data_IF_731376861735
#
_entry.id   IF_731376861735
#
_cell.length_a   1.000
_cell.length_b   1.000
_cell.length_c   1.000
_cell.angle_alpha   90.00
_cell.angle_beta   90.00
_cell.angle_gamma   90.00
#
_symmetry.space_group_name_H-M   'P 1'
#
loop_
_entity.id
_entity.type
_entity.pdbx_description
1 polymer ?
#
# COMPACT_ATOMS: atom_id res chain seq x y z
N UNK A 1 30.22 -14.99 -26.09
CA UNK A 1 30.86 -13.62 -27.16
C UNK A 1 29.94 -13.75 -27.20
N UNK A 2 29.37 -12.45 -26.81
CA UNK A 2 28.49 -11.41 -27.44
C UNK A 2 27.16 -11.18 -26.71
N UNK A 3 26.45 -10.42 -26.29
CA UNK A 3 25.99 -8.75 -26.36
C UNK A 3 25.41 -8.50 -24.94
N UNK A 4 26.25 -6.98 -24.84
CA UNK A 4 26.07 -5.95 -23.90
C UNK A 4 24.85 -4.97 -24.23
N UNK A 5 23.74 -4.68 -23.71
CA UNK A 5 22.96 -3.72 -24.05
C UNK A 5 22.78 -2.55 -23.26
N UNK A 6 22.91 -1.36 -23.68
CA UNK A 6 22.98 -0.34 -23.19
C UNK A 6 21.75 0.61 -23.09
N UNK A 7 20.92 1.43 -21.72
CA UNK A 7 20.50 2.35 -21.87
C UNK A 7 18.86 2.73 -22.66
N UNK A 8 18.34 3.42 -22.54
CA UNK A 8 17.95 4.73 -22.61
C UNK A 8 18.36 5.82 -21.48
N UNK A 9 18.71 6.88 -21.07
CA UNK A 9 18.30 8.23 -19.73
C UNK A 9 17.65 8.97 -21.22
N UNK A 10 16.35 9.94 -20.00
CA UNK A 10 15.92 11.03 -20.38
C UNK A 10 14.81 11.34 -19.24
N UNK A 11 14.16 12.66 -19.02
CA UNK A 11 14.88 13.86 -18.71
C UNK A 11 13.51 14.35 -17.70
N UNK A 12 14.20 15.32 -16.98
CA UNK A 12 13.22 16.23 -15.98
C UNK A 12 11.90 16.47 -16.25
N UNK A 13 11.01 16.83 -15.93
CA UNK A 13 10.37 17.93 -15.70
C UNK A 13 10.66 18.70 -14.25
N UNK A 14 10.58 19.71 -14.10
CA UNK A 14 10.10 21.02 -15.06
C UNK A 14 9.19 21.95 -13.88
N UNK A 15 9.61 22.95 -13.28
CA UNK A 15 8.78 24.09 -12.85
C UNK A 15 8.05 23.43 -11.45
N UNK A 16 8.37 24.01 -10.44
CA UNK A 16 7.76 25.16 -9.70
C UNK A 16 8.18 25.79 -8.19
N UNK A 17 8.67 26.78 -9.10
CA UNK A 17 9.42 27.88 -7.93
C UNK A 17 8.44 28.66 -6.96
N UNK A 18 7.96 27.78 -6.11
CA UNK A 18 6.95 29.00 -4.98
C UNK A 18 8.00 29.78 -4.45
N UNK A 19 8.59 30.85 -5.06
CA UNK A 19 9.44 31.73 -3.79
C UNK A 19 8.28 32.98 -3.50
N UNK A 20 7.87 32.89 -2.03
CA UNK A 20 7.67 33.37 -1.26
C UNK A 20 7.80 34.85 -1.46
N UNK A 21 7.42 35.57 -2.84
CA UNK A 21 7.51 37.14 -3.05
C UNK A 21 6.97 38.11 -1.94
N UNK A 22 7.61 38.49 -0.82
CA UNK A 22 7.14 39.44 0.14
C UNK A 22 7.55 40.87 -0.75
N UNK A 23 6.19 40.94 -0.86
CA UNK A 23 5.84 42.55 -0.99
C UNK A 23 6.25 43.76 0.02
N UNK A 24 7.35 43.90 -0.48
CA UNK A 24 8.04 44.88 0.55
C UNK A 24 7.30 46.35 -0.32
N UNK A 25 6.65 47.09 0.80
CA UNK A 25 5.66 48.43 0.16
C UNK A 25 6.55 49.29 0.40
N UNK A 26 7.00 50.00 -0.90
CA UNK A 26 7.89 51.24 -0.70
C UNK A 26 6.52 52.55 -0.74
N UNK A 27 7.35 53.39 0.32
CA UNK A 27 6.05 54.45 1.25
C UNK A 27 7.85 55.75 1.34
N UNK A 28 7.48 56.63 0.26
CA UNK A 28 8.51 57.83 0.19
C UNK A 28 7.48 58.56 -1.18
N UNK A 29 7.61 59.82 -1.07
CA UNK A 29 7.82 60.93 -0.04
C UNK A 29 6.50 61.80 -0.87
N UNK A 30 5.80 63.00 -0.09
CA UNK A 30 5.80 64.04 -0.89
C UNK A 30 4.82 65.16 0.33
N UNK A 31 5.60 65.90 1.24
CA UNK A 31 4.60 67.22 1.71
C UNK A 31 5.87 68.33 1.21
N UNK A 32 5.05 68.46 -0.04
CA UNK A 32 6.01 70.01 -0.35
C UNK A 32 5.56 71.34 0.57
N UNK A 33 6.91 71.92 0.90
CA UNK A 33 6.32 73.32 1.52
C UNK A 33 5.41 74.09 0.36
N UNK A 34 4.94 74.75 0.87
CA UNK A 34 4.23 75.76 0.08
C UNK A 34 4.28 77.21 0.99
N UNK A 35 5.12 77.26 1.07
CA UNK A 35 5.67 79.28 1.32
C UNK A 35 4.96 80.12 0.29
N UNK A 36 3.89 81.07 0.69
CA UNK A 36 3.34 81.97 -0.17
C UNK A 36 4.00 83.50 0.60
N UNK A 37 5.02 83.29 -0.44
CA UNK A 37 5.74 84.85 -0.51
C UNK A 37 5.46 86.06 -1.47
N UNK A 38 5.02 87.09 -1.03
CA UNK A 38 4.51 88.26 -1.75
C UNK A 38 5.13 89.53 -1.64
N UNK A 39 6.34 90.20 -2.08
CA UNK A 39 6.81 91.46 -1.58
C UNK A 39 5.99 92.22 -2.99
N UNK A 40 5.21 93.25 -2.57
CA UNK A 40 5.19 94.74 -3.06
C UNK A 40 5.07 95.81 -2.21
N UNK A 41 5.79 96.95 -2.11
CA UNK A 41 6.53 98.32 -2.02
C UNK A 41 5.09 99.33 -2.68
N UNK A 42 4.50 100.69 -2.50
CA UNK A 42 4.98 101.73 -2.60
C UNK A 42 3.99 102.52 -1.45
N UNK A 43 4.43 103.85 -1.43
CA UNK A 43 4.36 104.43 -0.27
C UNK A 43 3.66 106.19 -0.71
N UNK A 44 3.05 106.75 0.48
CA UNK A 44 2.77 108.30 0.39
C UNK A 44 1.12 108.20 -0.13
N UNK A 45 0.59 109.34 0.07
CA UNK A 45 0.75 110.51 1.33
C UNK A 45 -0.78 111.06 1.96
N UNK A 46 -0.86 111.98 2.41
CA UNK A 46 -1.94 112.35 3.67
C UNK A 46 -3.00 112.55 3.08
N UNK A 47 -4.08 112.16 3.81
CA UNK A 47 -5.50 113.41 4.19
C UNK A 47 -6.50 112.63 4.87
N UNK A 48 -6.57 113.74 6.09
CA UNK A 48 -8.13 114.22 6.15
C UNK A 48 -8.55 112.41 7.31
N UNK A 49 -9.70 113.06 8.38
CA UNK A 49 -10.22 112.19 9.41
C UNK A 49 -11.64 111.98 8.91
N UNK A 50 -11.67 111.24 8.05
CA UNK A 50 -12.65 111.05 7.42
C UNK A 50 -13.52 109.22 7.09
N UNK A 51 -12.01 108.52 7.47
CA UNK A 51 -12.54 107.57 8.24
C UNK A 51 -13.13 106.74 9.14
N UNK A 52 -12.74 107.74 10.27
CA UNK A 52 -13.69 107.32 11.60
C UNK A 52 -15.07 106.97 11.50
N UNK A 53 -16.00 107.32 10.57
CA UNK A 53 -17.29 107.06 10.64
C UNK A 53 -17.44 106.01 9.97
N UNK A 54 -17.10 105.10 8.78
CA UNK A 54 -17.02 104.56 8.25
C UNK A 54 -16.70 103.16 9.01
N UNK A 55 -15.77 103.51 10.31
CA UNK A 55 -15.46 101.84 11.13
C UNK A 55 -16.52 101.73 11.98
N UNK A 56 -17.19 102.80 12.49
CA UNK A 56 -18.25 102.61 13.05
C UNK A 56 -19.76 101.37 12.23
N UNK A 57 -20.01 101.79 11.29
CA UNK A 57 -21.06 101.03 10.33
C UNK A 57 -20.70 99.67 10.00
N UNK A 58 -19.19 99.18 10.14
CA UNK A 58 -18.73 98.05 9.68
C UNK A 58 -18.84 97.22 11.55
N UNK A 59 -18.14 97.85 12.51
CA UNK A 59 -18.56 97.25 13.84
C UNK A 59 -20.39 97.33 14.09
N UNK A 60 -21.33 97.30 13.86
CA UNK A 60 -22.38 97.30 14.24
C UNK A 60 -22.93 96.39 12.92
N UNK A 61 -22.53 95.65 12.24
CA UNK A 61 -22.63 94.73 11.40
C UNK A 61 -21.95 93.09 11.71
N UNK A 62 -20.97 92.95 12.63
CA UNK A 62 -20.26 92.30 13.47
C UNK A 62 -21.50 91.47 14.48
N UNK A 63 -22.54 92.09 14.88
CA UNK A 63 -23.36 90.99 15.69
C UNK A 63 -23.89 89.65 14.94
N UNK A 64 -24.22 89.74 13.55
CA UNK A 64 -24.09 89.04 12.40
C UNK A 64 -23.54 87.80 12.63
N UNK A 65 -22.14 88.14 12.85
CA UNK A 65 -21.20 87.24 12.54
C UNK A 65 -20.46 86.31 13.73
N UNK A 66 -20.97 86.93 14.75
CA UNK A 66 -21.10 86.42 15.94
C UNK A 66 -21.77 84.79 16.12
N UNK A 67 -23.23 85.16 15.64
CA UNK A 67 -23.90 84.22 15.34
C UNK A 67 -24.06 83.21 14.62
N UNK A 68 -23.53 84.08 13.05
CA UNK A 68 -22.75 82.52 12.10
C UNK A 68 -21.34 82.00 12.90
N UNK A 69 -20.86 82.63 13.30
CA UNK A 69 -19.76 81.52 14.35
C UNK A 69 -20.21 81.02 14.78
N UNK A 70 -21.44 81.10 16.01
CA UNK A 70 -22.15 80.12 16.86
C UNK A 70 -22.87 79.20 16.00
N UNK A 71 -23.32 79.12 14.69
CA UNK A 71 -24.09 78.65 14.03
C UNK A 71 -23.02 77.30 13.04
N UNK A 72 -22.12 77.69 12.99
CA UNK A 72 -21.02 77.36 12.16
C UNK A 72 -20.60 76.22 13.51
N UNK A 73 -19.80 76.44 14.38
CA UNK A 73 -19.33 75.77 15.77
C UNK A 73 -20.40 74.66 16.07
N UNK A 74 -21.57 75.29 16.16
CA UNK A 74 -23.21 73.68 16.39
C UNK A 74 -22.91 72.72 15.41
N UNK A 75 -22.74 73.22 13.83
CA UNK A 75 -23.14 72.56 12.85
C UNK A 75 -22.04 71.51 12.92
N UNK A 76 -20.75 72.07 13.14
CA UNK A 76 -19.20 71.20 13.44
C UNK A 76 -19.43 70.60 14.17
N UNK A 77 -20.09 70.65 15.54
CA UNK A 77 -20.51 69.57 16.46
C UNK A 77 -21.10 68.71 16.39
N UNK A 78 -22.25 68.76 15.39
CA UNK A 78 -23.09 68.00 15.16
C UNK A 78 -22.57 66.73 13.92
N UNK A 79 -21.78 67.41 12.98
CA UNK A 79 -21.14 66.76 12.24
C UNK A 79 -20.19 65.44 12.79
N UNK A 80 -19.32 66.14 14.05
CA UNK A 80 -18.63 65.35 14.22
C UNK A 80 -18.86 64.06 15.34
N UNK A 81 -20.23 64.68 15.65
CA UNK A 81 -20.79 63.46 16.54
C UNK A 81 -21.27 62.30 15.90
N UNK A 82 -22.09 62.87 14.47
CA UNK A 82 -22.81 62.07 13.76
C UNK A 82 -21.83 61.27 12.91
N UNK A 83 -20.93 61.62 12.62
CA UNK A 83 -19.79 61.06 11.98
C UNK A 83 -19.29 59.72 13.31
N UNK A 84 -19.04 60.20 14.32
CA UNK A 84 -18.60 59.07 15.22
C UNK A 84 -19.73 57.96 15.60
N UNK A 85 -20.98 58.60 15.66
CA UNK A 85 -22.24 57.73 15.66
C UNK A 85 -22.35 56.94 14.14
N UNK A 86 -22.02 57.01 13.15
CA UNK A 86 -21.81 56.25 12.13
C UNK A 86 -20.90 55.23 12.14
N UNK A 87 -19.61 55.36 12.75
CA UNK A 87 -18.68 54.89 12.60
C UNK A 87 -18.52 53.67 13.78
N UNK A 88 -19.39 54.18 15.01
CA UNK A 88 -19.47 53.69 15.74
C UNK A 88 -20.72 52.44 15.20
N UNK A 89 -21.75 52.64 14.59
CA UNK A 89 -23.07 51.62 13.95
C UNK A 89 -21.92 50.47 12.96
N UNK A 90 -21.30 51.25 12.19
CA UNK A 90 -20.52 50.63 11.06
C UNK A 90 -19.32 49.39 11.56
N UNK A 91 -19.06 49.65 12.70
CA UNK A 91 -17.74 48.72 13.41
C UNK A 91 -18.56 47.77 13.75
N UNK A 92 -19.51 48.16 14.52
CA UNK A 92 -20.46 46.95 15.11
C UNK A 92 -21.32 45.98 14.10
N UNK A 93 -21.96 46.45 13.03
CA UNK A 93 -22.44 45.81 11.94
C UNK A 93 -21.04 44.85 11.20
N UNK A 94 -19.48 45.55 11.16
CA UNK A 94 -18.83 44.96 10.66
C UNK A 94 -18.21 43.82 11.74
N UNK A 95 -18.39 44.09 12.60
CA UNK A 95 -17.93 43.17 13.93
C UNK A 95 -19.00 41.67 13.92
N UNK A 96 -20.13 42.01 14.07
CA UNK A 96 -20.94 41.10 14.20
C UNK A 96 -21.03 40.20 12.79
N UNK A 97 -21.04 40.87 11.20
CA UNK A 97 -20.91 40.18 10.34
C UNK A 97 -19.52 38.66 10.74
N UNK A 98 -18.13 39.62 10.85
CA UNK A 98 -17.17 38.57 10.80
C UNK A 98 -17.14 37.62 11.81
N UNK A 99 -18.01 37.88 12.87
CA UNK A 99 -18.02 36.97 14.20
C UNK A 99 -19.09 35.26 13.73
N UNK A 100 -20.29 35.87 12.99
CA UNK A 100 -20.85 34.75 11.92
C UNK A 100 -20.13 33.80 11.15
N UNK A 101 -19.81 34.64 10.36
CA UNK A 101 -18.36 34.01 9.43
C UNK A 101 -17.37 33.11 10.19
N UNK A 102 -17.28 33.54 11.25
CA UNK A 102 -15.86 32.70 12.14
C UNK A 102 -16.41 31.61 12.76
N UNK A 103 -17.86 31.64 13.28
CA UNK A 103 -18.60 31.15 14.11
C UNK A 103 -18.92 29.94 12.94
N UNK A 104 -19.18 30.18 11.41
CA UNK A 104 -19.61 29.14 10.50
C UNK A 104 -18.66 28.61 9.85
N UNK A 105 -17.33 28.89 9.61
CA UNK A 105 -15.99 28.26 9.65
C UNK A 105 -15.55 27.44 10.42
N UNK A 106 -15.65 27.93 11.62
CA UNK A 106 -15.42 26.74 12.77
C UNK A 106 -15.94 25.37 12.95
N UNK A 107 -17.58 25.50 12.61
CA UNK A 107 -18.37 24.36 12.42
C UNK A 107 -18.16 23.80 11.14
N UNK A 108 -18.09 24.09 10.21
CA UNK A 108 -17.05 23.30 9.23
C UNK A 108 -15.75 22.97 9.44
N UNK A 109 -14.72 23.58 10.00
CA UNK A 109 -13.35 23.00 10.64
C UNK A 109 -13.45 21.60 11.67
N UNK A 110 -14.55 21.75 12.54
CA UNK A 110 -14.30 20.39 13.34
C UNK A 110 -15.47 19.50 12.14
N UNK A 111 -16.20 19.47 11.56
CA UNK A 111 -16.56 18.38 10.86
C UNK A 111 -15.90 18.14 9.93
N UNK A 112 -14.54 18.63 9.30
CA UNK A 112 -13.46 18.09 8.20
C UNK A 112 -12.53 17.73 9.51
N UNK A 113 -12.26 18.16 10.20
CA UNK A 113 -11.58 17.30 11.82
C UNK A 113 -12.21 15.83 11.86
N UNK A 114 -13.18 16.27 12.02
CA UNK A 114 -14.10 14.81 12.18
C UNK A 114 -13.89 13.47 11.18
N UNK A 115 -13.94 14.04 10.25
CA UNK A 115 -13.63 13.12 8.23
C UNK A 115 -12.22 12.99 8.59
N UNK A 116 -11.58 13.64 9.04
CA UNK A 116 -10.11 13.41 8.40
C UNK A 116 -9.52 12.07 9.63
N UNK A 117 -10.30 12.48 11.11
CA UNK A 117 -10.13 11.21 11.86
C UNK A 117 -10.78 9.97 11.64
N UNK A 118 -11.87 9.74 10.78
CA UNK A 118 -12.42 8.77 11.02
C UNK A 118 -11.78 8.20 9.60
N UNK A 119 -11.62 8.72 8.99
CA UNK A 119 -10.24 8.06 7.14
C UNK A 119 -9.26 7.51 8.41
N UNK A 120 -8.54 8.19 8.93
CA UNK A 120 -7.36 8.03 9.84
C UNK A 120 -7.53 6.39 10.94
N UNK A 121 -8.46 6.60 11.00
CA UNK A 121 -9.08 5.38 11.81
C UNK A 121 -9.30 4.28 11.07
N UNK A 122 -9.86 4.22 9.72
CA UNK A 122 -10.46 3.47 8.56
C UNK A 122 -8.89 2.79 8.11
N UNK A 123 -8.01 4.14 7.92
CA UNK A 123 -6.66 3.80 7.10
C UNK A 123 -5.85 3.08 7.81
N UNK A 124 -5.91 3.61 9.06
CA UNK A 124 -5.12 2.01 10.48
C UNK A 124 -5.88 0.52 10.54
N UNK A 125 -6.61 0.75 10.21
CA UNK A 125 -7.74 -0.51 9.78
C UNK A 125 -7.40 -1.39 8.32
N UNK A 126 -7.37 -0.72 7.77
CA UNK A 126 -7.00 -1.28 6.42
C UNK A 126 -5.55 -1.54 6.28
N UNK A 127 -4.46 -0.93 6.99
CA UNK A 127 -2.91 -0.87 7.12
C UNK A 127 -2.41 -2.30 8.20
N UNK A 128 -3.50 -2.44 9.24
CA UNK A 128 -3.39 -3.77 9.87
C UNK A 128 -3.67 -4.84 9.05
N UNK A 129 -4.80 -4.72 8.77
CA UNK A 129 -5.75 -6.10 7.79
C UNK A 129 -4.22 -6.34 6.46
N UNK A 130 -3.80 -5.66 5.88
CA UNK A 130 -2.69 -5.47 4.70
C UNK A 130 -1.44 -6.64 5.62
N UNK A 131 -1.25 -5.57 6.92
CA UNK A 131 0.05 -6.35 7.22
C UNK A 131 0.12 -7.71 7.81
N UNK A 132 -1.41 -8.09 7.87
CA UNK A 132 -1.71 -9.42 8.59
C UNK A 132 -1.65 -10.63 6.96
N UNK A 133 -2.41 -9.93 6.07
CA UNK A 133 -2.28 -10.73 4.93
C UNK A 133 -1.23 -10.79 4.43
N UNK A 134 -0.11 -10.06 4.04
CA UNK A 134 1.10 -10.28 3.87
C UNK A 134 2.05 -11.78 4.91
N UNK A 135 1.77 -11.48 6.12
CA UNK A 135 2.31 -12.84 6.57
C UNK A 135 1.65 -13.98 6.39
N UNK A 136 0.55 -13.70 6.51
CA UNK A 136 -0.11 -15.31 6.46
C UNK A 136 0.21 -15.24 4.53
N UNK A 137 0.24 -14.61 4.05
CA UNK A 137 1.22 -15.20 2.19
C UNK A 137 2.36 -15.63 2.72
N UNK A 138 3.29 -14.97 3.38
CA UNK A 138 4.49 -15.57 3.23
C UNK A 138 4.62 -16.90 4.41
N UNK A 139 4.14 -16.91 5.18
CA UNK A 139 3.84 -18.29 5.91
C UNK A 139 2.74 -19.58 4.96
N UNK A 140 2.10 -18.91 4.15
CA UNK A 140 1.62 -19.96 2.99
C UNK A 140 2.32 -20.24 1.84
N UNK A 141 3.54 -19.42 1.68
CA UNK A 141 4.60 -19.57 1.04
C UNK A 141 5.87 -20.13 1.12
N UNK A 142 6.27 -20.10 2.36
CA UNK A 142 6.94 -21.40 3.38
C UNK A 142 6.26 -22.98 3.03
N UNK A 143 5.20 -23.02 3.60
CA UNK A 143 4.64 -24.00 3.68
C UNK A 143 4.79 -24.69 1.92
N UNK A 144 4.26 -24.10 0.60
CA UNK A 144 4.29 -24.91 -0.42
C UNK A 144 5.47 -24.97 -0.67
N UNK A 145 6.82 -24.23 -0.28
CA UNK A 145 8.33 -24.64 -0.02
C UNK A 145 8.99 -25.83 0.30
N UNK A 146 8.13 -26.34 1.62
CA UNK A 146 8.17 -27.54 1.93
C UNK A 146 7.33 -28.74 1.35
N UNK A 147 6.16 -28.71 1.33
CA UNK A 147 5.53 -29.92 0.75
C UNK A 147 6.34 -30.27 -0.56
N UNK A 148 6.90 -28.82 -1.61
CA UNK A 148 7.50 -28.96 -3.13
C UNK A 148 8.92 -30.12 -2.68
N UNK A 149 9.76 -30.20 -1.56
CA UNK A 149 10.77 -30.62 -0.65
C UNK A 149 10.24 -31.96 -0.82
N UNK A 150 9.07 -32.24 -0.11
CA UNK A 150 8.78 -33.50 0.75
C UNK A 150 8.21 -34.13 -0.60
N UNK A 151 7.44 -33.53 -1.94
CA UNK A 151 7.06 -34.15 -3.21
C UNK A 151 8.47 -34.69 -4.15
N UNK A 152 9.25 -33.97 -3.52
CA UNK A 152 10.52 -34.25 -4.40
C UNK A 152 11.15 -35.32 -4.24
N UNK A 153 11.04 -35.27 -2.59
CA UNK A 153 12.00 -36.58 -2.25
C UNK A 153 11.12 -38.15 -2.00
N UNK A 154 9.91 -37.93 -1.78
CA UNK A 154 8.71 -38.91 -2.11
C UNK A 154 9.14 -39.96 -2.99
N UNK A 155 9.63 -39.86 -4.01
CA UNK A 155 9.51 -40.79 -5.00
C UNK A 155 10.77 -41.73 -4.90
N UNK A 156 11.86 -40.90 -4.26
CA UNK A 156 12.89 -41.50 -4.26
C UNK A 156 12.49 -42.82 -2.95
N UNK A 157 12.50 -42.12 -1.77
CA UNK A 157 11.45 -42.89 -0.59
C UNK A 157 10.90 -43.95 -0.72
N UNK A 158 9.56 -44.03 -0.95
CA UNK A 158 9.05 -44.68 -2.05
C UNK A 158 9.73 -45.78 -2.94
N UNK A 159 10.67 -45.81 -3.73
CA UNK A 159 11.26 -46.66 -4.28
C UNK A 159 11.99 -47.44 -3.52
N UNK A 160 13.01 -46.77 -3.00
CA UNK A 160 13.52 -47.75 -1.56
C UNK A 160 13.17 -48.44 -0.81
N UNK A 161 11.86 -47.79 -0.25
CA UNK A 161 10.80 -48.87 0.21
C UNK A 161 10.81 -49.83 0.15
N UNK A 162 9.94 -49.79 -1.18
CA UNK A 162 9.40 -50.80 -1.98
C UNK A 162 10.97 -51.82 -2.48
N UNK A 163 11.88 -51.79 -2.83
CA UNK A 163 12.96 -52.11 -3.16
C UNK A 163 13.20 -52.86 -1.59
N UNK A 164 13.42 -52.52 -0.50
CA UNK A 164 13.62 -52.64 0.98
C UNK A 164 12.73 -54.04 1.05
N UNK A 165 11.25 -54.06 0.77
CA UNK A 165 10.17 -54.82 1.27
C UNK A 165 10.38 -55.98 0.61
N UNK A 166 10.82 -55.79 -1.30
CA UNK A 166 11.22 -56.77 -1.84
C UNK A 166 12.64 -57.52 -1.19
N UNK A 167 13.60 -56.96 -1.11
CA UNK A 167 14.62 -57.78 -0.85
C UNK A 167 14.02 -58.66 0.95
N UNK A 168 13.25 -58.15 1.36
CA UNK A 168 13.20 -58.74 2.87
C UNK A 168 12.13 -59.96 2.90
N UNK A 169 11.13 -59.73 1.58
CA UNK A 169 10.58 -61.10 0.96
C UNK A 169 11.29 -61.86 0.85
N UNK A 170 12.00 -61.57 -0.08
CA UNK A 170 12.74 -62.57 -0.78
C UNK A 170 13.40 -63.42 -0.36
N UNK A 171 14.43 -62.66 1.03
CA UNK A 171 15.03 -63.27 2.41
C UNK A 171 14.26 -64.35 3.00
N UNK A 172 12.97 -64.15 3.65
CA UNK A 172 11.92 -64.41 4.32
C UNK A 172 11.92 -66.01 3.74
N UNK A 173 11.43 -65.86 1.85
CA UNK A 173 11.03 -66.72 1.07
C UNK A 173 12.30 -68.03 1.25
N UNK A 174 13.87 -67.60 0.98
CA UNK A 174 14.67 -68.51 1.34
C UNK A 174 14.84 -69.09 2.56
N UNK A 175 15.05 -67.74 3.54
CA UNK A 175 14.95 -68.59 4.86
C UNK A 175 14.14 -69.64 5.01
N UNK A 176 13.09 -69.53 4.68
CA UNK A 176 11.57 -71.00 5.05
C UNK A 176 11.91 -72.03 4.05
N UNK A 177 12.72 -71.90 2.89
CA UNK A 177 12.83 -73.10 2.34
C UNK A 177 14.18 -73.68 2.88
N UNK A 178 15.30 -73.06 3.41
CA UNK A 178 16.43 -73.72 3.70
C UNK A 178 16.11 -74.30 5.46
N UNK A 179 14.91 -73.87 5.32
CA UNK A 179 14.29 -74.24 6.71
C UNK A 179 13.64 -75.60 6.53
N UNK A 180 13.26 -76.02 5.38
CA UNK A 180 12.83 -77.15 5.42
C UNK A 180 11.27 -76.67 5.93
N UNK A 181 10.73 -75.90 5.88
CA UNK A 181 9.64 -75.77 6.38
C UNK A 181 8.38 -75.50 5.47
N UNK A 182 8.80 -75.38 4.13
CA UNK A 182 7.92 -75.44 2.90
C UNK A 182 8.12 -76.77 2.23
N UNK A 183 8.11 -78.21 2.37
CA UNK A 183 8.57 -79.19 1.56
C UNK A 183 7.78 -79.27 0.49
N UNK A 184 6.32 -78.41 -0.10
CA UNK A 184 5.31 -79.09 -0.74
C UNK A 184 5.21 -77.57 -1.72
N UNK A 185 6.15 -76.89 -2.37
CA UNK A 185 5.61 -75.63 -3.27
C UNK A 185 5.41 -76.49 -4.32
N UNK A 186 3.69 -75.66 -4.31
CA UNK A 186 3.08 -76.20 -5.47
C UNK A 186 2.99 -75.22 -7.20
N UNK A 187 4.25 -75.29 -7.76
CA UNK A 187 4.58 -74.12 -8.71
C UNK A 187 3.75 -74.08 -9.75
N UNK A 188 2.78 -75.19 -10.18
CA UNK A 188 1.66 -75.14 -10.78
C UNK A 188 0.72 -74.20 -10.67
N UNK A 189 0.06 -74.30 -9.40
CA UNK A 189 -0.70 -73.40 -8.62
C UNK A 189 -0.06 -71.68 -8.16
N UNK A 190 0.89 -71.87 -7.86
CA UNK A 190 2.00 -70.52 -8.09
C UNK A 190 1.65 -70.06 -9.34
N UNK A 191 2.38 -70.59 -10.44
CA UNK A 191 2.28 -69.87 -11.99
C UNK A 191 1.11 -69.59 -12.45
N UNK A 192 0.09 -70.56 -12.13
CA UNK A 192 -1.40 -69.84 -12.77
C UNK A 192 -2.09 -69.14 -11.62
N UNK A 193 -1.67 -68.58 -10.40
CA UNK A 193 -2.11 -67.28 -9.88
C UNK A 193 -1.07 -66.16 -10.27
N UNK A 194 0.21 -66.63 -10.49
CA UNK A 194 0.93 -64.91 -11.01
C UNK A 194 0.07 -64.66 -12.33
N UNK A 195 0.00 -65.53 -13.70
CA UNK A 195 -0.71 -65.25 -14.81
C UNK A 195 -2.06 -64.50 -15.01
N UNK A 196 -2.71 -64.98 -13.69
CA UNK A 196 -4.09 -64.29 -13.38
C UNK A 196 -3.93 -62.87 -12.57
N UNK A 197 -3.14 -62.94 -11.33
CA UNK A 197 -2.58 -61.29 -11.30
C UNK A 197 -2.16 -60.96 -12.36
N UNK A 198 -1.39 -61.14 -13.36
CA UNK A 198 -0.90 -60.22 -14.50
C UNK A 198 -1.90 -59.41 -15.61
N UNK A 199 -2.41 -60.93 -15.95
CA UNK A 199 -3.86 -60.05 -16.78
C UNK A 199 -4.65 -59.59 -16.01
N UNK A 200 -5.44 -59.51 -14.71
CA UNK A 200 -6.12 -58.46 -14.26
C UNK A 200 -5.46 -57.07 -13.84
N UNK A 201 -4.13 -57.46 -13.63
CA UNK A 201 -3.41 -56.19 -13.66
C UNK A 201 -3.33 -54.93 -15.08
N UNK A 202 -3.07 -55.81 -16.17
CA UNK A 202 -2.88 -55.62 -16.97
C UNK A 202 -4.35 -55.34 -17.78
N UNK A 203 -5.41 -55.11 -17.31
CA UNK A 203 -7.00 -54.90 -17.19
C UNK A 203 -6.78 -53.49 -17.03
N UNK A 204 -7.14 -53.61 -15.35
CA UNK A 204 -7.02 -52.38 -14.56
C UNK A 204 -6.39 -51.41 -15.02
N UNK A 205 -5.01 -51.39 -15.41
CA UNK A 205 -4.24 -50.85 -16.20
C UNK A 205 -5.04 -49.96 -18.15
N UNK A 206 -6.00 -50.53 -18.32
CA UNK A 206 -6.36 -50.80 -19.23
C UNK A 206 -5.34 -51.30 -20.89
N UNK A 207 -4.55 -52.03 -20.68
CA UNK A 207 -3.37 -52.34 -21.41
C UNK A 207 -3.73 -53.67 -21.70
N UNK A 208 -3.09 -54.32 -22.92
CA UNK A 208 -3.53 -54.89 -23.69
C UNK A 208 -3.24 -56.55 -22.87
N UNK A 209 -4.04 -57.71 -22.73
CA UNK A 209 -3.54 -58.82 -22.26
C UNK A 209 -2.14 -59.53 -22.60
N UNK A 210 -1.20 -59.96 -21.36
CA UNK A 210 0.03 -60.23 -21.63
C UNK A 210 0.52 -61.41 -22.32
N UNK A 211 1.12 -62.04 -22.95
CA UNK A 211 1.66 -63.15 -24.10
C UNK A 211 2.54 -63.90 -22.86
N UNK A 212 2.48 -64.99 -22.70
CA UNK A 212 3.37 -65.36 -22.23
C UNK A 212 4.56 -66.84 -22.43
N UNK A 213 4.90 -66.42 -23.22
CA UNK A 213 5.62 -66.83 -25.23
C UNK A 213 7.30 -67.07 -23.77
N UNK A 214 7.52 -68.47 -23.43
CA UNK A 214 9.41 -68.63 -23.40
C UNK A 214 9.12 -69.50 -21.70
N UNK A 215 7.81 -69.69 -21.66
CA UNK A 215 7.46 -70.23 -20.16
C UNK A 215 8.48 -71.83 -20.27
N UNK A 216 9.01 -71.34 -18.66
CA UNK A 216 9.83 -72.58 -18.31
C UNK A 216 9.27 -73.86 -17.69
N UNK A 217 9.96 -75.09 -18.44
CA UNK A 217 9.41 -76.52 -18.25
C UNK A 217 9.47 -76.39 -16.47
N UNK A 218 8.32 -76.50 -15.88
CA UNK A 218 8.58 -76.72 -14.69
C UNK A 218 8.80 -78.66 -14.65
N UNK A 219 9.79 -78.33 -13.92
CA UNK A 219 10.70 -80.14 -13.84
C UNK A 219 9.83 -80.90 -13.21
N UNK A 220 9.06 -82.01 -14.20
CA UNK A 220 7.92 -82.52 -13.46
C UNK A 220 8.94 -84.08 -12.98
N UNK A 221 8.70 -84.14 -11.34
CA UNK A 221 9.36 -84.86 -10.60
C UNK A 221 8.91 -86.33 -10.54
N UNK A 222 9.11 -87.29 -12.04
CA UNK A 222 8.70 -88.59 -12.04
C UNK A 222 9.80 -88.63 -13.13
N UNK A 223 11.23 -89.41 -12.72
CA UNK A 223 12.01 -90.29 -13.27
C UNK A 223 12.20 -91.19 -11.59
N UNK A 224 11.42 -92.00 -11.43
CA UNK A 224 11.50 -93.62 -11.14
C UNK A 224 12.79 -94.41 -11.94
N UNK A 225 13.87 -93.95 -11.54
CA UNK A 225 15.63 -94.75 -11.68
C UNK A 225 15.23 -95.85 -11.09
N UNK A 226 14.85 -96.80 -12.06
CA UNK A 226 14.85 -98.39 -11.71
C UNK A 226 16.26 -99.09 -10.92
N UNK A 227 15.97 -99.70 -10.14
CA UNK A 227 17.35 -100.09 -9.48
C UNK A 227 17.68 -101.64 -10.48
N UNK A 228 18.96 -101.91 -10.67
CA UNK A 228 19.70 -103.37 -11.53
C UNK A 228 19.81 -104.38 -10.13
N UNK A 229 19.75 -105.55 -9.96
CA UNK A 229 19.85 -106.24 -9.31
C UNK A 229 20.95 -106.47 -8.97
N UNK A 230 21.83 -106.56 -7.64
CA UNK A 230 23.12 -106.80 -7.62
C UNK A 230 23.45 -108.63 -7.91
N UNK A 231 24.32 -108.92 -9.39
CA UNK A 231 24.97 -110.04 -9.19
C UNK A 231 25.93 -110.64 -8.16
N UNK A 232 25.81 -110.86 -7.28
CA UNK A 232 26.61 -111.95 -6.68
C UNK A 232 27.39 -112.88 -7.20
N UNK A 233 28.49 -112.33 -7.29
CA UNK A 233 30.24 -113.74 -7.33
C UNK A 233 31.13 -113.36 -6.23
N UNK A 234 31.52 -114.54 -5.66
CA UNK A 234 31.93 -115.05 -4.64
C UNK A 234 33.68 -114.77 -4.85
N UNK A 235 34.75 -114.94 -4.11
CA UNK A 235 35.52 -114.61 -4.46
C UNK A 235 36.62 -116.69 -4.28
N UNK A 236 37.67 -116.08 -5.11
CA UNK A 236 38.95 -116.76 -4.99
C UNK A 236 39.92 -117.08 -4.52
N UNK A 237 39.98 -118.57 -3.36
CA UNK A 237 41.28 -117.86 -2.47
C UNK A 237 42.57 -117.96 -2.55
N UNK A 238 43.51 -117.75 -1.62
CA UNK A 238 44.60 -117.87 -1.58
C UNK A 238 45.37 -116.72 -2.24
#
# INVERSE_FOLDING_TARGET
MSAKKAAPKKAAPGENDDEVLFIKSNKRQAATALAFSSKKKSRASGSTPRAMSQLFHHGERMGDHASLKAYLAELTFQLLEEKDNVLAKEKDNVLAKEKDNVLAKEKEIKALRLKVRNQDEAGAMAAAENMSLREQLEQREEEVCDLRCAAKTFDAEKTMALSGAIVVACWELMSEWLNNQTDSWDLDGALKQYKMVKTSEAEFQGLPAPTFEGEPSIPSGTETEKTPEPVTDDPPAS
#
